data_IF_113490033205
#
_entry.id   IF_113490033205
#
_cell.length_a   1.000
_cell.length_b   1.000
_cell.length_c   1.000
_cell.angle_alpha   90.00
_cell.angle_beta   90.00
_cell.angle_gamma   90.00
#
_symmetry.space_group_name_H-M   'P 1'
#
loop_
_entity.id
_entity.type
_entity.pdbx_description
1 polymer ?
#
# COMPACT_ATOMS: atom_id res chain seq x y z
N UNK A 1 -9.87 -11.13 21.46
CA UNK A 1 -10.01 -10.28 20.22
C UNK A 1 -11.35 -10.38 19.76
N UNK A 2 -12.52 -11.42 20.10
CA UNK A 2 -13.78 -10.70 20.53
C UNK A 2 -14.53 -9.60 21.61
N UNK A 3 -13.90 -10.07 22.61
CA UNK A 3 -14.17 -8.64 23.21
C UNK A 3 -13.73 -7.39 23.57
N UNK A 4 -12.57 -7.46 22.65
CA UNK A 4 -11.91 -5.89 22.82
C UNK A 4 -12.66 -5.32 21.43
N UNK A 5 -13.48 -6.07 20.42
CA UNK A 5 -14.15 -5.48 19.52
C UNK A 5 -15.56 -4.98 19.79
N UNK A 6 -16.16 -5.54 20.77
CA UNK A 6 -17.60 -5.54 21.81
C UNK A 6 -17.48 -4.27 22.45
N UNK A 7 -16.17 -3.99 22.80
CA UNK A 7 -15.60 -2.67 24.01
C UNK A 7 -15.77 -1.19 23.45
N UNK A 8 -15.29 -1.72 22.17
CA UNK A 8 -14.62 -0.76 21.56
C UNK A 8 -16.08 0.08 20.60
N UNK A 9 -16.76 -0.95 20.77
CA UNK A 9 -18.59 -0.97 19.85
C UNK A 9 -19.35 -0.09 20.98
N UNK A 10 -18.82 -0.65 22.34
CA UNK A 10 -19.76 -0.26 23.61
C UNK A 10 -19.41 1.29 23.78
N UNK A 11 -17.84 1.57 23.35
CA UNK A 11 -17.97 2.95 24.11
C UNK A 11 -17.73 3.95 22.37
N UNK A 12 -18.24 3.77 21.35
CA UNK A 12 -18.13 4.45 20.28
C UNK A 12 -19.44 4.88 20.18
N UNK A 13 -20.00 6.58 19.98
CA UNK A 13 -21.32 7.34 19.84
C UNK A 13 -22.05 6.65 18.30
N UNK A 14 -23.18 6.90 18.22
CA UNK A 14 -23.55 6.70 16.97
C UNK A 14 -23.54 7.41 15.80
N UNK A 15 -22.81 6.44 14.55
CA UNK A 15 -21.92 6.85 13.44
C UNK A 15 -20.66 7.19 13.41
N UNK A 16 -19.60 6.67 14.95
CA UNK A 16 -18.22 6.37 15.13
C UNK A 16 -17.81 5.10 14.68
N UNK A 17 -16.89 4.71 14.33
CA UNK A 17 -16.15 3.96 13.87
C UNK A 17 -14.37 4.14 14.82
N UNK A 18 -14.27 3.15 15.83
CA UNK A 18 -13.48 3.18 16.87
C UNK A 18 -12.43 1.60 16.58
N UNK A 19 -11.42 2.08 16.47
CA UNK A 19 -10.21 0.97 15.93
C UNK A 19 -9.20 0.84 17.34
N UNK A 20 -8.86 -0.66 17.59
CA UNK A 20 -7.47 -0.84 17.49
C UNK A 20 -6.13 -0.61 16.90
N UNK A 21 -4.90 -0.74 17.91
CA UNK A 21 -4.03 0.07 16.66
C UNK A 21 -3.76 -0.98 15.62
N UNK A 22 -4.11 -2.96 15.66
CA UNK A 22 -3.48 -3.26 14.69
C UNK A 22 -4.57 -3.38 13.49
N UNK A 23 -5.82 -2.89 13.39
CA UNK A 23 -6.75 -2.63 12.63
C UNK A 23 -6.06 -1.35 11.94
N UNK A 24 -5.97 -0.35 12.85
CA UNK A 24 -5.35 1.29 12.24
C UNK A 24 -4.25 0.86 11.53
N UNK A 25 -3.01 0.16 12.01
CA UNK A 25 -1.97 0.20 11.04
C UNK A 25 -1.84 -1.03 10.25
N UNK A 26 -2.93 -1.95 10.35
CA UNK A 26 -3.38 -2.20 8.50
C UNK A 26 -4.41 -1.79 7.62
N UNK A 27 -4.63 -0.33 7.80
CA UNK A 27 -5.69 0.36 7.36
C UNK A 27 -5.40 1.97 7.15
N UNK A 28 -4.73 2.23 8.00
CA UNK A 28 -3.75 3.43 7.59
C UNK A 28 -3.70 3.88 6.23
N UNK A 29 -3.05 3.36 5.71
CA UNK A 29 -3.18 3.16 4.13
C UNK A 29 -3.93 3.83 3.50
N UNK A 30 -5.20 3.64 3.83
CA UNK A 30 -6.73 3.74 3.08
C UNK A 30 -7.62 4.97 3.53
N UNK A 31 -7.45 5.26 5.47
CA UNK A 31 -8.12 5.74 5.81
C UNK A 31 -7.40 7.12 6.70
N UNK A 32 -8.01 8.10 7.02
CA UNK A 32 -7.59 9.31 7.88
C UNK A 32 -7.77 8.79 9.44
N UNK A 33 -7.31 8.86 10.48
CA UNK A 33 -7.84 8.70 11.64
C UNK A 33 -7.29 9.50 12.81
N UNK A 34 -8.11 9.92 14.02
CA UNK A 34 -7.94 10.51 15.09
C UNK A 34 -7.28 9.77 16.29
N UNK A 35 -6.06 9.82 16.76
CA UNK A 35 -6.22 8.95 18.13
C UNK A 35 -6.94 9.72 19.30
N UNK A 36 -7.20 8.67 19.61
CA UNK A 36 -7.76 8.82 21.47
C UNK A 36 -7.02 8.95 22.18
N UNK A 37 -5.74 7.98 22.21
CA UNK A 37 -4.28 7.36 22.92
C UNK A 37 -4.84 6.35 23.75
N UNK A 38 -5.19 6.09 24.76
CA UNK A 38 -4.85 4.94 25.75
C UNK A 38 -6.02 5.46 26.31
N UNK A 39 -7.02 4.04 25.99
CA UNK A 39 -8.48 3.92 26.81
C UNK A 39 -8.26 2.83 27.55
N UNK A 40 -8.98 3.06 28.90
CA UNK A 40 -9.02 1.97 30.04
C UNK A 40 -10.41 1.26 29.47
N UNK A 41 -10.09 -0.38 29.26
CA UNK A 41 -11.44 -0.96 28.88
C UNK A 41 -11.82 -1.72 30.23
N UNK A 42 -13.37 -1.59 30.30
CA UNK A 42 -13.23 -2.26 31.39
C UNK A 42 -13.13 -3.58 31.37
N UNK A 43 -12.94 -4.03 32.79
CA UNK A 43 -12.41 -5.92 32.43
C UNK A 43 -11.05 -6.14 32.05
N UNK A 44 -10.40 -5.40 31.64
CA UNK A 44 -9.36 -5.75 31.18
C UNK A 44 -7.55 -4.75 32.21
N UNK A 45 -6.91 -5.70 32.16
CA UNK A 45 -5.75 -5.00 32.77
C UNK A 45 -4.85 -4.10 32.33
N UNK A 46 -4.84 -3.03 32.31
CA UNK A 46 -3.70 -2.23 31.03
C UNK A 46 -4.72 -1.05 29.95
N UNK A 47 -4.11 -0.26 29.46
CA UNK A 47 -5.12 0.77 28.88
C UNK A 47 -4.77 -0.12 27.26
N UNK A 48 -5.35 0.44 25.79
CA UNK A 48 -5.63 0.43 24.24
C UNK A 48 -5.34 1.49 24.03
N UNK A 49 -4.41 1.51 22.82
CA UNK A 49 -4.38 2.80 22.28
C UNK A 49 -5.87 2.90 20.74
N UNK A 50 -6.57 3.51 20.94
CA UNK A 50 -8.10 3.63 20.23
C UNK A 50 -8.06 4.47 19.22
N UNK A 51 -8.22 4.65 18.40
CA UNK A 51 -8.35 5.25 16.83
C UNK A 51 -9.66 5.76 16.49
N UNK A 52 -9.84 6.90 16.70
CA UNK A 52 -11.23 7.19 16.04
C UNK A 52 -11.22 6.95 14.33
N UNK A 53 -11.89 6.85 13.22
CA UNK A 53 -11.78 6.46 11.94
C UNK A 53 -12.55 7.92 11.20
N UNK A 54 -11.80 8.49 10.78
CA UNK A 54 -12.47 10.00 10.70
C UNK A 54 -13.15 9.78 8.75
N UNK A 55 -11.99 9.40 7.62
CA UNK A 55 -12.99 9.08 6.44
C UNK A 55 -12.24 8.48 5.41
N UNK A 56 -12.08 8.12 4.27
CA UNK A 56 -11.80 7.21 3.22
C UNK A 56 -10.42 8.41 2.65
N UNK A 57 -9.26 7.98 2.45
CA UNK A 57 -8.15 9.14 1.83
C UNK A 57 -8.57 9.44 0.39
N UNK A 58 -8.69 10.36 -0.03
CA UNK A 58 -9.47 10.66 -1.74
C UNK A 58 -8.19 10.02 -2.55
N UNK A 59 -7.30 10.05 -2.20
CA UNK A 59 -5.93 8.85 -2.74
C UNK A 59 -5.59 7.88 -1.90
N UNK A 60 -5.82 6.29 -1.40
CA UNK A 60 -5.13 5.68 -0.92
C UNK A 60 -3.50 5.14 -1.42
N UNK A 61 -2.69 5.14 -0.46
CA UNK A 61 -1.56 5.06 -0.88
C UNK A 61 -1.33 3.17 -0.07
N UNK A 62 -0.37 2.80 -1.55
CA UNK A 62 0.17 1.35 -1.22
C UNK A 62 -0.01 0.96 0.44
N UNK A 63 -0.76 -0.39 0.67
CA UNK A 63 -1.29 -1.10 1.43
C UNK A 63 0.12 -1.81 2.22
N UNK A 64 1.00 -2.15 1.29
CA UNK A 64 2.34 -2.59 1.32
C UNK A 64 3.38 -1.91 0.82
N UNK A 65 4.58 -2.28 1.69
CA UNK A 65 5.92 -1.75 0.97
C UNK A 65 6.20 -0.62 2.19
N UNK A 66 7.07 0.36 2.29
CA UNK A 66 7.53 1.49 2.98
C UNK A 66 7.89 2.85 2.61
N UNK A 67 6.79 2.89 1.50
CA UNK A 67 6.10 4.28 0.57
C UNK A 67 5.28 5.06 1.04
N UNK A 68 4.33 4.21 2.53
CA UNK A 68 3.23 4.90 3.05
C UNK A 68 4.20 5.44 4.36
N UNK A 69 5.06 5.41 4.75
CA UNK A 69 6.11 5.90 5.04
C UNK A 69 7.01 6.90 4.19
N UNK A 70 6.80 7.32 3.39
CA UNK A 70 7.19 8.14 2.27
C UNK A 70 9.12 8.07 2.70
N UNK A 71 9.19 5.86 2.50
CA UNK A 71 10.32 5.67 2.16
C UNK A 71 10.59 5.21 1.18
N UNK A 72 11.69 5.25 0.14
CA UNK A 72 11.68 4.65 -1.22
C UNK A 72 12.83 4.37 -1.31
N UNK A 73 13.94 2.97 -1.34
CA UNK A 73 14.82 2.73 -1.63
C UNK A 73 15.45 2.21 -3.57
N UNK A 74 16.18 2.20 -4.03
CA UNK A 74 16.57 1.99 -4.77
C UNK A 74 16.94 0.50 -4.78
N UNK A 75 15.75 -0.48 -6.35
CA UNK A 75 16.15 -1.88 -6.35
C UNK A 75 17.60 -2.24 -6.88
N UNK A 76 17.98 -2.72 -6.11
CA UNK A 76 19.41 -3.71 -6.02
C UNK A 76 19.02 -5.04 -6.75
N UNK A 77 19.71 -5.19 -8.11
CA UNK A 77 20.64 -6.43 -8.23
C UNK A 77 19.52 -7.11 -9.42
N UNK A 78 18.63 -6.45 -9.61
CA UNK A 78 17.71 -6.35 -10.93
C UNK A 78 17.51 -5.75 -12.40
N UNK A 79 18.62 -5.30 -12.61
CA UNK A 79 18.68 -4.57 -13.93
C UNK A 79 18.09 -5.16 -15.13
N UNK A 80 18.54 -6.96 -14.93
CA UNK A 80 18.51 -7.64 -15.94
C UNK A 80 16.94 -7.88 -16.57
N UNK A 81 16.23 -8.19 -15.18
CA UNK A 81 14.76 -8.06 -15.60
C UNK A 81 14.07 -6.89 -15.96
N UNK A 82 14.31 -5.72 -15.38
CA UNK A 82 14.18 -4.19 -15.99
C UNK A 82 14.31 -4.08 -17.28
N UNK A 83 15.86 -4.58 -17.68
CA UNK A 83 16.10 -4.33 -18.98
C UNK A 83 15.10 -5.21 -20.08
N UNK A 84 15.11 -6.20 -19.48
CA UNK A 84 13.86 -6.90 -20.30
C UNK A 84 12.36 -6.80 -20.38
N UNK A 85 12.19 -5.91 -19.27
CA UNK A 85 10.51 -5.21 -19.44
C UNK A 85 10.47 -4.47 -20.13
N UNK A 86 11.63 -3.30 -20.41
CA UNK A 86 11.79 -2.44 -20.65
C UNK A 86 11.87 -2.52 -22.62
N UNK A 87 12.77 -3.61 -22.88
CA UNK A 87 12.83 -4.49 -24.22
C UNK A 87 11.04 -4.72 -24.57
N UNK A 88 10.99 -5.27 -23.96
CA UNK A 88 9.50 -5.59 -23.94
C UNK A 88 8.64 -4.09 -24.46
N UNK A 89 8.82 -3.43 -23.81
CA UNK A 89 7.87 -1.98 -24.04
C UNK A 89 8.18 -1.39 -25.38
N UNK A 90 9.37 -1.61 -25.57
CA UNK A 90 9.64 -1.03 -26.90
C UNK A 90 9.24 -1.66 -27.73
N UNK A 91 9.26 -3.16 -27.96
CA UNK A 91 8.45 -3.92 -29.09
C UNK A 91 7.00 -3.28 -29.17
N UNK A 92 6.85 -3.42 -28.05
CA UNK A 92 5.02 -2.73 -27.60
C UNK A 92 4.83 -1.52 -28.53
N UNK A 93 6.05 -0.78 -28.20
CA UNK A 93 5.61 0.67 -28.76
C UNK A 93 5.89 0.89 -30.22
N UNK A 94 6.61 0.06 -31.29
CA UNK A 94 6.96 -1.00 -32.62
C UNK A 94 5.58 -1.50 -32.94
N UNK A 95 4.36 -1.75 -32.08
CA UNK A 95 3.09 -2.44 -32.67
C UNK A 95 3.56 -3.55 -32.76
N UNK A 96 4.53 -4.30 -31.69
CA UNK A 96 3.60 -5.98 -31.64
C UNK A 96 3.45 -6.49 -30.38
N UNK A 97 2.10 -6.53 -29.73
CA UNK A 97 1.71 -6.65 -28.34
C UNK A 97 2.61 -7.58 -27.80
N UNK A 98 2.67 -7.26 -26.07
CA UNK A 98 4.05 -8.20 -25.76
C UNK A 98 3.11 -8.19 -23.95
N UNK A 99 3.75 -9.62 -23.66
CA UNK A 99 2.89 -9.72 -22.45
C UNK A 99 3.83 -10.70 -21.43
N UNK A 100 4.09 -9.87 -20.30
CA UNK A 100 5.31 -9.83 -19.12
C UNK A 100 4.38 -10.47 -17.94
N UNK A 101 4.93 -11.97 -17.56
CA UNK A 101 4.80 -12.45 -16.77
C UNK A 101 5.47 -12.51 -15.42
N UNK A 102 5.89 -11.76 -14.64
CA UNK A 102 6.25 -12.11 -13.70
C UNK A 102 6.47 -13.43 -12.17
N UNK A 103 7.36 -14.07 -12.06
CA UNK A 103 6.93 -15.18 -11.46
C UNK A 103 8.52 -15.37 -10.46
N UNK A 104 7.90 -16.04 -9.18
CA UNK A 104 9.15 -16.23 -8.01
C UNK A 104 8.29 -16.81 -6.40
N UNK A 105 9.10 -16.46 -5.69
CA UNK A 105 8.91 -16.44 -4.24
C UNK A 105 7.98 -15.31 -3.52
N UNK A 106 7.08 -15.43 -2.22
CA UNK A 106 6.55 -14.69 -2.02
C UNK A 106 7.37 -13.52 -1.31
N UNK A 107 7.49 -12.27 -1.44
CA UNK A 107 8.57 -11.27 -0.87
C UNK A 107 9.63 -10.69 -1.50
N UNK A 108 9.71 -11.93 -2.57
CA UNK A 108 11.09 -11.54 -3.56
C UNK A 108 11.56 -10.26 -4.71
N UNK A 109 9.99 -9.40 -4.66
CA UNK A 109 10.25 -8.09 -4.91
C UNK A 109 9.31 -7.49 -6.03
N UNK A 110 8.88 -8.42 -6.85
CA UNK A 110 8.01 -8.60 -7.63
C UNK A 110 6.88 -7.13 -7.84
N UNK A 111 6.54 -6.83 -6.74
CA UNK A 111 5.52 -6.08 -6.50
C UNK A 111 6.74 -4.24 -7.06
N UNK A 112 7.58 -4.99 -6.10
CA UNK A 112 8.62 -3.61 -6.15
C UNK A 112 9.47 -3.48 -7.46
N UNK A 113 9.77 -4.41 -8.19
CA UNK A 113 10.04 -4.57 -9.90
C UNK A 113 9.09 -4.14 -10.72
N UNK A 114 7.82 -3.93 -10.61
CA UNK A 114 6.92 -3.26 -11.24
C UNK A 114 6.95 -1.91 -11.25
N UNK A 115 6.86 -1.50 -9.56
CA UNK A 115 7.02 -0.20 -9.60
C UNK A 115 8.17 0.64 -10.17
N UNK A 116 9.30 0.33 -9.95
CA UNK A 116 10.40 0.64 -10.54
C UNK A 116 10.41 0.46 -12.17
N UNK A 117 9.90 -0.38 -12.31
CA UNK A 117 9.72 0.08 -14.43
C UNK A 117 8.84 0.89 -14.33
N UNK A 118 7.57 0.83 -13.82
CA UNK A 118 6.84 2.19 -14.16
C UNK A 118 7.54 3.56 -13.72
N UNK A 119 7.84 3.84 -13.10
CA UNK A 119 9.02 4.93 -12.68
C UNK A 119 9.80 5.25 -13.75
N UNK A 120 10.74 4.46 -13.59
CA UNK A 120 11.86 4.86 -15.21
C UNK A 120 10.71 4.37 -16.73
N UNK A 121 9.75 3.69 -16.94
CA UNK A 121 9.05 4.36 -18.00
C UNK A 121 8.70 5.71 -17.94
N UNK A 122 8.36 6.64 -16.77
CA UNK A 122 8.10 8.05 -16.71
C UNK A 122 8.88 8.96 -16.94
N UNK A 123 10.09 8.14 -16.48
CA UNK A 123 11.50 9.00 -16.56
C UNK A 123 12.27 9.51 -17.48
N UNK A 124 12.15 8.12 -18.98
CA UNK A 124 12.67 7.83 -20.19
C UNK A 124 11.63 8.40 -21.32
N UNK A 125 12.54 9.52 -21.80
CA UNK A 125 12.10 10.41 -22.97
C UNK A 125 11.46 8.74 -23.94
N UNK A 126 12.00 8.05 -24.60
CA UNK A 126 11.54 7.33 -25.31
C UNK A 126 9.69 6.74 -25.19
N UNK A 127 9.90 6.67 -23.98
CA UNK A 127 8.37 6.17 -23.26
C UNK A 127 7.50 7.21 -23.33
N UNK A 128 7.53 9.06 -23.40
CA UNK A 128 6.98 9.51 -23.06
C UNK A 128 5.42 9.77 -23.86
N UNK A 129 5.16 9.40 -24.59
CA UNK A 129 3.58 8.89 -25.44
C UNK A 129 3.09 7.52 -24.80
N UNK A 130 3.78 6.90 -23.88
CA UNK A 130 2.96 5.76 -23.02
C UNK A 130 2.36 6.14 -22.25
N UNK A 131 0.63 5.85 -22.36
CA UNK A 131 0.21 6.02 -20.95
C UNK A 131 0.12 4.47 -20.49
N UNK A 132 0.76 4.52 -18.84
CA UNK A 132 0.55 3.35 -18.20
C UNK A 132 -0.98 3.75 -17.48
N UNK A 133 -1.84 2.20 -17.30
CA UNK A 133 -2.66 2.25 -17.11
C UNK A 133 -2.49 1.03 -15.83
N UNK A 134 -2.99 1.46 -14.11
CA UNK A 134 -3.07 0.16 -13.28
C UNK A 134 -4.53 -0.21 -13.01
N UNK A 135 -4.55 -1.26 -12.92
CA UNK A 135 -5.93 -1.69 -12.57
C UNK A 135 -5.45 -2.20 -11.31
#
# INVERSE_FOLDING_TARGET
>A
TVNTAQRLQSLAAPGEVLVGELTHRLTRHAFSYESMGDVVLRGKAGSVLVHRLDAPLAAPRAARGLEALGLSAPIIGRDAELNRMLASLDQACGGSAQLVRLVGEAGIGKSRLVREFVTRVGDDDRFRNVAVRQA
#
